data_IF_108690257074
#
_entry.id   IF_108690257074
#
_cell.length_a   1.000
_cell.length_b   1.000
_cell.length_c   1.000
_cell.angle_alpha   90.00
_cell.angle_beta   90.00
_cell.angle_gamma   90.00
#
_symmetry.space_group_name_H-M   'P 1'
#
loop_
_entity.id
_entity.type
_entity.pdbx_description
1 polymer ?
#
# COMPACT_ATOMS: atom_id res chain seq x y z
N UNK A 1 77.95 -1.45 -7.48
CA UNK A 1 76.61 -0.68 -8.41
C UNK A 1 75.20 -1.65 -8.21
N UNK A 2 74.22 -1.02 -7.15
CA UNK A 2 73.25 -1.39 -6.38
C UNK A 2 72.11 -1.20 -7.14
N UNK A 3 70.93 -2.05 -7.62
CA UNK A 3 70.07 -1.28 -8.99
C UNK A 3 69.14 -1.19 -7.59
N UNK A 4 67.84 0.01 -7.84
CA UNK A 4 67.09 0.35 -6.76
C UNK A 4 65.87 -0.92 -7.09
N UNK A 5 64.76 -1.57 -6.22
CA UNK A 5 64.33 -2.31 -6.34
C UNK A 5 62.69 -1.22 -6.08
N UNK A 6 62.14 -0.83 -7.00
CA UNK A 6 60.76 -0.54 -7.88
C UNK A 6 59.58 -1.32 -6.76
N UNK A 7 59.25 -0.94 -5.78
CA UNK A 7 57.96 -0.88 -4.99
C UNK A 7 56.78 -0.84 -5.75
N UNK A 8 56.25 -1.27 -6.83
CA UNK A 8 54.96 -1.22 -7.24
C UNK A 8 53.80 -1.34 -6.58
N UNK A 9 53.35 -0.05 -5.89
CA UNK A 9 52.18 0.27 -4.96
C UNK A 9 51.10 -0.04 -6.04
N UNK A 10 50.08 -1.35 -5.29
CA UNK A 10 48.96 -2.01 -5.94
C UNK A 10 47.79 -0.71 -5.26
N UNK A 11 47.32 0.46 -5.74
CA UNK A 11 46.12 1.07 -5.10
C UNK A 11 44.86 0.15 -5.53
N UNK A 12 44.49 -0.19 -4.65
CA UNK A 12 43.23 -1.18 -4.73
C UNK A 12 42.00 0.26 -4.56
N UNK A 13 41.19 0.19 -5.60
CA UNK A 13 40.42 1.33 -5.71
C UNK A 13 39.11 0.29 -5.21
N UNK A 14 38.29 0.55 -4.42
CA UNK A 14 37.39 0.29 -3.66
C UNK A 14 35.80 0.63 -4.08
N UNK A 15 35.71 0.25 -5.37
CA UNK A 15 34.27 0.42 -5.60
C UNK A 15 33.02 0.58 -5.00
N UNK A 16 32.37 1.98 -4.10
CA UNK A 16 31.71 1.22 -3.24
C UNK A 16 30.45 1.52 -3.88
N UNK A 17 29.73 0.24 -3.95
CA UNK A 17 28.37 0.46 -4.62
C UNK A 17 27.26 0.89 -4.21
N UNK A 18 26.96 2.07 -4.36
CA UNK A 18 25.84 2.61 -3.52
C UNK A 18 24.56 1.57 -3.72
N UNK A 19 24.09 1.35 -2.86
CA UNK A 19 22.65 0.56 -2.83
C UNK A 19 21.93 1.58 -2.71
N UNK A 20 20.77 2.34 -3.73
CA UNK A 20 19.64 2.66 -3.34
C UNK A 20 19.14 1.90 -2.96
N UNK A 21 18.28 2.00 -1.87
CA UNK A 21 17.28 1.50 -1.06
C UNK A 21 16.78 2.32 -1.60
N UNK A 22 15.33 1.64 -2.57
CA UNK A 22 14.01 2.34 -2.85
C UNK A 22 13.35 2.04 -0.66
N UNK A 23 13.57 3.89 -0.79
CA UNK A 23 12.38 3.87 0.06
C UNK A 23 10.86 4.22 -0.59
N UNK A 24 10.12 3.47 -0.13
CA UNK A 24 8.64 3.08 -0.11
C UNK A 24 8.40 4.23 0.46
N UNK A 25 7.90 5.07 -0.09
CA UNK A 25 7.64 6.73 0.60
C UNK A 25 6.01 6.01 1.30
N UNK A 26 6.07 6.31 2.51
CA UNK A 26 4.95 6.01 3.38
C UNK A 26 3.55 7.26 3.08
N UNK A 27 2.49 7.04 2.96
CA UNK A 27 1.06 7.92 2.73
C UNK A 27 0.89 8.61 3.99
N UNK A 28 1.48 10.08 3.74
CA UNK A 28 1.54 11.14 5.13
C UNK A 28 0.04 11.09 5.60
N UNK A 29 0.16 11.47 7.14
CA UNK A 29 -0.75 11.47 8.11
C UNK A 29 -1.87 11.72 8.05
N UNK A 30 -1.53 13.38 7.01
CA UNK A 30 -2.83 13.92 6.88
C UNK A 30 -3.71 12.96 5.67
N UNK A 31 -3.34 12.17 4.64
CA UNK A 31 -3.66 11.67 3.47
C UNK A 31 -4.08 10.33 4.42
N UNK A 32 -3.63 9.81 4.79
CA UNK A 32 -3.89 8.71 6.09
C UNK A 32 -5.68 9.07 6.17
N UNK A 33 -5.53 10.22 7.17
CA UNK A 33 -6.61 10.80 7.30
C UNK A 33 -7.83 10.76 6.43
N UNK A 34 -7.65 11.48 5.20
CA UNK A 34 -8.26 11.49 4.27
C UNK A 34 -9.02 9.97 3.58
N UNK A 35 -7.90 9.22 3.75
CA UNK A 35 -8.39 7.83 3.19
C UNK A 35 -9.29 6.91 4.41
N UNK A 36 -9.09 7.35 5.67
CA UNK A 36 -9.83 6.74 6.41
C UNK A 36 -11.46 7.37 6.42
N UNK A 37 -11.50 8.79 5.64
CA UNK A 37 -12.58 9.41 5.74
C UNK A 37 -13.35 9.08 4.67
N UNK A 38 -12.51 8.59 3.35
CA UNK A 38 -13.32 8.36 2.28
C UNK A 38 -13.63 6.33 2.59
N UNK A 39 -12.72 5.77 3.48
CA UNK A 39 -13.68 4.48 3.72
C UNK A 39 -14.67 4.60 4.25
N UNK A 40 -14.82 5.38 5.31
CA UNK A 40 -16.06 5.57 6.18
C UNK A 40 -17.25 5.82 5.64
N UNK A 41 -17.45 7.08 5.09
CA UNK A 41 -18.37 8.12 4.31
C UNK A 41 -18.42 7.18 3.13
N UNK A 42 -17.56 7.44 2.09
CA UNK A 42 -17.61 7.08 0.36
C UNK A 42 -17.79 5.26 -0.07
N UNK A 43 -16.85 4.54 0.92
CA UNK A 43 -17.34 3.25 0.95
C UNK A 43 -18.23 2.86 1.50
N UNK A 44 -18.74 3.15 3.04
CA UNK A 44 -19.28 2.87 3.72
C UNK A 44 -20.86 3.28 3.16
N UNK A 45 -20.96 3.95 2.42
CA UNK A 45 -22.06 4.14 1.49
C UNK A 45 -23.07 2.96 1.00
N UNK A 46 -22.34 2.16 0.62
CA UNK A 46 -22.29 0.80 0.26
C UNK A 46 -22.60 -0.63 1.24
N UNK A 47 -21.22 -0.66 1.81
CA UNK A 47 -20.62 -1.90 2.39
C UNK A 47 -21.06 -1.36 4.10
N UNK A 48 -22.08 -0.11 4.38
CA UNK A 48 -22.12 -0.04 5.72
C UNK A 48 -21.31 0.99 6.74
N UNK A 49 -21.53 1.71 7.18
CA UNK A 49 -20.78 3.21 7.93
C UNK A 49 -19.75 2.34 9.27
N UNK A 50 -20.31 1.28 9.50
CA UNK A 50 -19.94 0.11 10.50
C UNK A 50 -18.57 -1.10 9.62
N UNK A 51 -18.90 -1.00 8.21
CA UNK A 51 -18.72 -1.95 7.25
C UNK A 51 -19.29 -3.45 7.94
N UNK A 52 -20.36 -3.53 8.07
CA UNK A 52 -20.57 -4.39 8.28
C UNK A 52 -21.60 -5.17 7.39
N UNK A 53 -21.92 -4.34 6.55
CA UNK A 53 -22.97 -4.56 4.86
C UNK A 53 -23.91 -3.67 4.67
N UNK A 54 -24.54 -3.87 3.50
CA UNK A 54 -25.55 -2.69 3.20
C UNK A 54 -26.05 -3.33 1.56
N UNK A 55 -25.48 -2.20 0.95
CA UNK A 55 -25.64 -2.76 -0.57
C UNK A 55 -25.16 -3.82 -1.39
N UNK A 56 -23.52 -3.45 -0.52
CA UNK A 56 -22.34 -4.10 -0.80
C UNK A 56 -22.02 -5.02 0.81
N UNK A 57 -21.46 -6.04 -0.17
CA UNK A 57 -21.07 -7.13 0.93
C UNK A 57 -20.35 -6.79 2.25
N UNK A 58 -20.18 -7.24 3.68
CA UNK A 58 -19.45 -6.91 5.08
C UNK A 58 -18.02 -6.63 4.42
N UNK A 59 -17.65 -5.45 5.02
CA UNK A 59 -16.01 -5.38 4.97
C UNK A 59 -15.00 -5.54 6.04
N UNK A 60 -15.76 -6.89 7.07
CA UNK A 60 -15.27 -6.62 8.72
C UNK A 60 -13.92 -7.30 8.43
N UNK A 61 -13.32 -7.57 9.33
CA UNK A 61 -12.34 -8.70 9.44
C UNK A 61 -12.51 -10.30 9.34
N UNK A 62 -13.48 -10.53 9.86
CA UNK A 62 -14.28 -12.10 9.58
C UNK A 62 -14.47 -12.27 7.68
N UNK A 63 -15.41 -11.29 7.34
CA UNK A 63 -15.80 -10.91 5.74
C UNK A 63 -14.90 -11.37 5.20
N UNK A 64 -13.42 -11.02 5.10
CA UNK A 64 -11.94 -10.74 4.64
C UNK A 64 -11.54 -12.18 4.62
N UNK A 65 -11.56 -12.66 5.95
CA UNK A 65 -10.31 -13.27 6.21
C UNK A 65 -10.47 -14.37 4.61
N UNK A 66 -9.21 -14.84 4.78
CA UNK A 66 -8.70 -15.82 3.87
C UNK A 66 -8.77 -15.25 1.76
N UNK A 67 -9.13 -13.76 1.48
CA UNK A 67 -9.11 -13.20 0.42
C UNK A 67 -7.77 -12.61 0.34
N UNK A 68 -7.29 -12.48 -0.84
CA UNK A 68 -5.58 -12.33 -0.82
C UNK A 68 -5.78 -11.08 -1.28
N UNK A 69 -5.24 -10.26 -0.77
CA UNK A 69 -4.77 -8.68 -0.38
C UNK A 69 -4.64 -8.29 -2.10
N UNK A 70 -3.99 -8.56 -2.69
CA UNK A 70 -3.68 -7.99 -4.18
C UNK A 70 -5.66 -8.02 -4.83
N UNK A 71 -6.08 -9.07 -4.53
CA UNK A 71 -7.32 -9.35 -5.01
C UNK A 71 -8.42 -7.88 -4.62
N UNK A 72 -8.33 -7.99 -3.40
CA UNK A 72 -9.16 -6.88 -2.75
C UNK A 72 -8.47 -5.21 -3.36
N UNK A 73 -7.78 -5.09 -3.66
CA UNK A 73 -6.63 -4.25 -4.35
C UNK A 73 -7.10 -3.85 -5.48
N UNK A 74 -7.67 -4.58 -6.62
CA UNK A 74 -7.74 -4.90 -7.71
C UNK A 74 -9.47 -4.30 -8.01
N UNK A 75 -9.92 -5.18 -6.57
CA UNK A 75 -11.72 -4.91 -7.05
C UNK A 75 -11.91 -2.84 -6.49
N UNK A 76 -11.26 -2.56 -5.84
CA UNK A 76 -10.95 -1.25 -5.08
C UNK A 76 -10.85 -0.32 -6.57
N UNK A 77 -9.57 -0.69 -7.24
CA UNK A 77 -9.10 -0.12 -7.76
C UNK A 77 -9.45 0.41 -9.26
N UNK A 78 -10.27 -1.32 -9.92
CA UNK A 78 -11.04 -1.25 -10.92
C UNK A 78 -12.18 -1.80 -10.86
N UNK A 79 -13.35 -1.79 -9.31
CA UNK A 79 -14.45 -2.33 -9.18
C UNK A 79 -14.77 -3.45 -9.62
N UNK A 80 -15.91 -3.97 -9.87
CA UNK A 80 -16.50 -5.02 -10.34
C UNK A 80 -17.42 -5.44 -11.23
N UNK A 81 -16.94 -5.26 -12.51
CA UNK A 81 -18.06 -5.06 -13.51
C UNK A 81 -19.36 -6.12 -13.43
N UNK A 82 -20.59 -5.35 -14.14
CA UNK A 82 -21.99 -5.78 -13.42
C UNK A 82 -22.39 -5.78 -12.32
N UNK A 83 -21.35 -5.03 -11.67
CA UNK A 83 -22.30 -4.88 -10.54
C UNK A 83 -22.02 -3.26 -9.97
N UNK A 84 -23.14 -3.21 -8.89
CA UNK A 84 -22.61 -1.20 -8.66
C UNK A 84 -21.42 -1.25 -8.27
N UNK A 85 -20.66 -2.01 -7.55
CA UNK A 85 -18.99 -1.60 -7.19
C UNK A 85 -17.91 -0.81 -8.29
N UNK A 86 -18.14 0.58 -7.85
CA UNK A 86 -17.37 1.42 -9.07
C UNK A 86 -15.74 1.36 -8.81
N UNK A 87 -15.48 1.77 -10.05
CA UNK A 87 -13.54 1.51 -10.12
C UNK A 87 -13.11 2.85 -9.19
N UNK A 88 -12.40 2.90 -8.52
CA UNK A 88 -11.54 3.84 -7.51
C UNK A 88 -10.24 4.21 -8.41
N UNK A 89 -9.96 3.88 -8.78
CA UNK A 89 -8.83 4.44 -9.63
C UNK A 89 -8.50 5.81 -9.74
N UNK A 90 -9.29 6.58 -10.00
CA UNK A 90 -9.57 7.74 -10.39
C UNK A 90 -9.29 8.87 -9.29
N UNK A 91 -9.61 8.21 -7.75
CA UNK A 91 -9.36 9.20 -6.71
C UNK A 91 -7.87 8.36 -5.36
N UNK A 92 -7.81 6.98 -5.91
CA UNK A 92 -6.74 6.40 -5.45
C UNK A 92 -5.42 5.53 -6.39
N UNK A 93 -4.44 5.57 -6.15
CA UNK A 93 -3.15 4.96 -6.17
C UNK A 93 -3.10 3.81 -5.95
N UNK A 94 -1.76 2.80 -6.28
CA UNK A 94 -2.28 1.37 -6.00
C UNK A 94 -1.62 1.33 -4.33
N UNK A 95 -0.83 2.46 -4.15
CA UNK A 95 -0.24 2.45 -3.06
C UNK A 95 -1.21 2.94 -1.82
N UNK A 96 -2.48 4.00 -1.84
CA UNK A 96 -3.15 4.29 -1.39
C UNK A 96 -4.55 3.09 -1.28
N UNK A 97 -4.61 2.23 -2.16
CA UNK A 97 -5.74 0.96 -2.37
C UNK A 97 -4.90 -0.23 -1.57
N UNK A 98 -3.72 -0.09 -1.42
CA UNK A 98 -2.82 -1.38 -0.54
C UNK A 98 -2.88 -0.95 0.65
N UNK A 99 -2.88 0.41 1.52
CA UNK A 99 -3.10 1.11 2.53
C UNK A 99 -4.37 0.82 2.88
N UNK A 100 -5.45 0.78 2.41
CA UNK A 100 -7.09 0.84 2.92
C UNK A 100 -7.24 -0.41 2.79
N UNK A 101 -6.81 -1.75 2.33
CA UNK A 101 -6.85 -2.85 1.87
C UNK A 101 -6.27 -3.55 3.43
N UNK A 102 -4.89 -2.80 4.11
CA UNK A 102 -4.08 -3.23 5.17
C UNK A 102 -5.23 -3.38 6.65
N UNK A 103 -6.07 -2.04 6.09
CA UNK A 103 -6.39 -1.26 7.32
C UNK A 103 -7.97 -2.12 7.74
N UNK A 104 -8.13 -2.76 6.62
CA UNK A 104 -9.47 -3.13 6.65
C UNK A 104 -8.82 -4.88 6.89
N UNK A 105 -8.18 -5.33 6.57
CA UNK A 105 -7.34 -6.61 6.75
C UNK A 105 -7.00 -6.68 8.87
N UNK A 106 -6.79 -6.15 9.28
CA UNK A 106 -6.54 -5.52 10.60
C UNK A 106 -7.58 -5.18 11.10
N UNK A 107 -8.63 -5.12 10.78
CA UNK A 107 -10.26 -4.62 11.34
C UNK A 107 -9.76 -2.99 12.14
N UNK A 108 -8.76 -2.03 11.65
CA UNK A 108 -8.63 -1.05 12.10
C UNK A 108 -9.82 -0.31 12.06
N UNK A 109 -10.25 0.54 13.24
CA UNK A 109 -11.47 1.13 12.94
C UNK A 109 -10.66 2.95 13.28
N UNK A 110 -11.74 4.06 12.54
CA UNK A 110 -10.97 5.16 13.01
C UNK A 110 -10.61 5.52 15.16
N UNK A 111 -9.28 5.50 14.97
CA UNK A 111 -9.05 6.01 16.38
C UNK A 111 -9.59 7.30 16.49
N UNK A 112 -10.64 7.51 17.31
CA UNK A 112 -11.06 8.79 17.57
C UNK A 112 -10.48 9.57 18.77
#
# INVERSE_FOLDING_TARGET
MRRPRHKTGITLAALGALWASAVCADIPAARQTELMHLLTQDCGSCHGLTRKGGLGPALTQAALAGKPAVMLREVILHGRPGTPMPPWKSFLNEQEADWLVQVLLEGKTDAH
#
